data_IF_592312925214
#
_entry.id   IF_592312925214
#
_cell.length_a   1.000
_cell.length_b   1.000
_cell.length_c   1.000
_cell.angle_alpha   90.00
_cell.angle_beta   90.00
_cell.angle_gamma   90.00
#
_symmetry.space_group_name_H-M   'P 1'
#
loop_
_entity.id
_entity.type
_entity.pdbx_description
1 polymer ?
#
# COMPACT_ATOMS: atom_id res chain seq x y z
N UNK A 1 -60.01 -10.75 37.68
CA UNK A 1 -59.38 -11.93 36.91
C UNK A 1 -59.24 -11.40 35.30
N UNK A 2 -58.75 -10.26 34.96
CA UNK A 2 -57.89 -10.14 33.57
C UNK A 2 -56.80 -10.40 33.45
N UNK A 3 -56.00 -9.86 34.80
CA UNK A 3 -54.86 -9.53 34.47
C UNK A 3 -54.30 -11.48 35.20
N UNK A 4 -54.65 -12.15 36.03
CA UNK A 4 -54.34 -13.43 35.94
C UNK A 4 -54.18 -13.98 34.47
N UNK A 5 -55.12 -14.00 33.73
CA UNK A 5 -54.91 -14.56 32.60
C UNK A 5 -54.12 -13.96 31.30
N UNK A 6 -53.46 -13.20 31.67
CA UNK A 6 -52.09 -12.62 30.78
C UNK A 6 -51.07 -12.65 31.50
N UNK A 7 -50.82 -13.25 32.73
CA UNK A 7 -49.58 -13.54 33.53
C UNK A 7 -49.76 -14.89 33.15
N UNK A 8 -50.70 -16.16 33.26
CA UNK A 8 -50.56 -17.60 32.51
C UNK A 8 -50.02 -17.49 31.67
N UNK A 9 -50.89 -16.64 30.21
CA UNK A 9 -50.31 -16.76 28.91
C UNK A 9 -49.02 -16.72 28.57
N UNK A 10 -48.77 -15.18 29.26
CA UNK A 10 -46.84 -14.58 28.51
C UNK A 10 -46.17 -16.08 29.59
N UNK A 11 -46.48 -16.89 30.74
CA UNK A 11 -45.37 -17.91 31.74
C UNK A 11 -45.95 -18.75 30.45
N UNK A 12 -46.91 -19.36 29.69
CA UNK A 12 -47.20 -20.65 28.98
C UNK A 12 -46.20 -20.41 27.61
N UNK A 13 -45.81 -19.11 27.11
CA UNK A 13 -45.46 -18.66 25.89
C UNK A 13 -43.60 -18.42 25.99
N UNK A 14 -43.22 -18.35 27.64
CA UNK A 14 -42.04 -17.99 27.89
C UNK A 14 -41.36 -19.41 27.79
N UNK A 15 -42.10 -20.58 28.87
CA UNK A 15 -42.12 -21.68 29.09
C UNK A 15 -41.93 -22.84 27.79
N UNK A 16 -42.56 -22.13 26.54
CA UNK A 16 -42.74 -23.27 25.27
C UNK A 16 -41.73 -22.78 24.60
N UNK A 17 -41.27 -21.57 24.48
CA UNK A 17 -39.84 -21.07 23.81
C UNK A 17 -38.56 -21.73 24.52
N UNK A 18 -38.81 -21.56 26.05
CA UNK A 18 -37.78 -22.27 26.68
C UNK A 18 -37.80 -23.64 26.47
N UNK A 19 -38.32 -24.39 26.21
CA UNK A 19 -38.66 -25.90 25.76
C UNK A 19 -38.11 -25.94 24.49
N UNK A 20 -38.57 -25.44 23.44
CA UNK A 20 -38.21 -25.69 22.03
C UNK A 20 -36.93 -25.07 22.10
N UNK A 21 -35.92 -24.26 22.87
CA UNK A 21 -34.80 -23.98 22.56
C UNK A 21 -33.84 -24.79 23.52
N UNK A 22 -34.44 -25.74 24.35
CA UNK A 22 -33.98 -26.66 25.03
C UNK A 22 -33.94 -28.02 23.96
N UNK A 23 -35.03 -28.38 23.37
CA UNK A 23 -35.21 -29.58 22.67
C UNK A 23 -34.50 -29.24 21.15
N UNK A 24 -34.10 -27.89 20.47
CA UNK A 24 -33.09 -27.59 19.73
C UNK A 24 -31.59 -28.33 19.91
N UNK A 25 -31.18 -27.53 21.26
CA UNK A 25 -29.70 -27.26 21.64
C UNK A 25 -29.55 -28.97 21.83
N UNK A 26 -30.33 -30.05 22.21
CA UNK A 26 -30.32 -31.36 22.14
C UNK A 26 -30.37 -31.82 21.10
N UNK A 27 -31.35 -31.82 19.76
CA UNK A 27 -30.92 -32.44 18.25
C UNK A 27 -29.83 -31.85 17.62
N UNK A 28 -29.26 -30.77 18.00
CA UNK A 28 -28.43 -29.68 17.60
C UNK A 28 -26.57 -30.14 17.92
N UNK A 29 -26.86 -31.26 18.73
CA UNK A 29 -25.64 -31.64 19.37
C UNK A 29 -25.30 -32.90 18.63
N UNK A 30 -24.34 -33.33 17.29
CA UNK A 30 -24.26 -34.33 17.06
C UNK A 30 -23.55 -34.92 17.87
N UNK A 31 -23.79 -35.98 18.17
CA UNK A 31 -23.12 -37.27 18.65
C UNK A 31 -22.44 -37.79 17.24
N UNK A 32 -21.89 -36.84 16.24
CA UNK A 32 -20.93 -36.64 15.10
C UNK A 32 -19.65 -37.75 15.91
N UNK A 33 -18.93 -38.90 15.35
CA UNK A 33 -17.72 -38.88 16.14
C UNK A 33 -17.07 -37.60 15.29
N UNK A 34 -16.34 -36.66 16.26
CA UNK A 34 -15.04 -35.84 15.34
C UNK A 34 -14.59 -36.99 14.67
N UNK A 35 -14.47 -37.08 13.04
CA UNK A 35 -13.10 -37.78 12.40
C UNK A 35 -12.30 -36.79 12.81
N UNK A 36 -11.46 -37.25 13.35
CA UNK A 36 -10.14 -36.43 13.90
C UNK A 36 -9.53 -36.42 11.87
N UNK A 37 -9.50 -34.79 12.05
CA UNK A 37 -9.25 -34.36 10.52
C UNK A 37 -7.76 -34.50 11.02
N UNK A 38 -6.78 -35.29 10.53
CA UNK A 38 -5.49 -35.78 10.65
C UNK A 38 -5.32 -34.14 10.43
N UNK A 39 -4.20 -34.09 10.88
CA UNK A 39 -3.74 -32.51 11.46
C UNK A 39 -2.85 -32.30 10.14
N UNK A 40 -3.30 -31.93 9.41
CA UNK A 40 -2.05 -31.79 8.22
C UNK A 40 -1.17 -30.49 8.68
N UNK A 41 0.06 -30.61 8.16
CA UNK A 41 0.98 -30.24 8.33
C UNK A 41 0.99 -29.28 7.59
N UNK A 42 0.82 -28.27 7.28
CA UNK A 42 0.66 -26.72 6.51
C UNK A 42 2.06 -26.41 6.37
N UNK A 43 2.76 -26.98 4.94
CA UNK A 43 4.00 -26.79 5.08
C UNK A 43 3.77 -25.72 4.08
N UNK A 44 4.23 -24.43 4.11
CA UNK A 44 4.27 -23.13 3.44
C UNK A 44 5.26 -23.24 2.42
N UNK A 45 4.98 -23.28 1.42
CA UNK A 45 5.65 -23.21 -0.07
C UNK A 45 6.60 -22.43 -0.08
N UNK A 46 8.05 -22.84 -0.46
CA UNK A 46 9.40 -21.47 -0.39
C UNK A 46 8.80 -20.05 -0.99
N UNK A 47 9.30 -18.90 -0.06
CA UNK A 47 8.78 -17.45 -0.50
C UNK A 47 9.67 -17.41 -1.57
N UNK A 48 8.73 -16.68 -2.90
CA UNK A 48 9.10 -16.45 -4.08
C UNK A 48 10.00 -15.54 -4.08
N UNK A 49 10.34 -14.63 -3.61
CA UNK A 49 10.71 -13.41 -2.85
C UNK A 49 11.88 -13.55 -1.89
N UNK A 50 12.82 -13.64 -2.26
CA UNK A 50 14.46 -13.94 -1.13
C UNK A 50 15.16 -12.38 -1.53
N UNK A 51 15.89 -11.96 0.27
CA UNK A 51 16.32 -10.79 0.13
C UNK A 51 18.10 -10.91 -0.54
N UNK A 52 18.64 -9.61 -0.86
CA UNK A 52 19.84 -9.89 -1.64
C UNK A 52 20.47 -9.42 -0.48
N UNK A 53 21.81 -9.54 -0.10
CA UNK A 53 23.02 -9.04 0.76
C UNK A 53 22.85 -7.37 -0.09
N UNK A 54 22.87 -6.13 0.41
CA UNK A 54 23.89 -5.06 0.51
C UNK A 54 24.25 -4.80 -1.21
N UNK A 55 23.28 -4.45 -1.99
CA UNK A 55 24.13 -3.80 -3.57
C UNK A 55 23.96 -2.60 -4.06
N UNK A 56 24.73 -2.17 -4.59
CA UNK A 56 24.40 -1.15 -5.23
C UNK A 56 23.42 -0.83 -6.11
N UNK A 57 22.02 0.06 -5.08
CA UNK A 57 20.77 0.81 -5.69
C UNK A 57 20.72 1.25 -6.94
N UNK A 58 20.55 1.34 -8.13
CA UNK A 58 20.42 1.75 -9.52
C UNK A 58 19.53 3.30 -9.77
N UNK A 59 18.75 3.26 -8.17
CA UNK A 59 17.83 4.46 -8.34
C UNK A 59 17.96 5.21 -7.26
N UNK A 60 17.87 6.61 -7.31
CA UNK A 60 17.59 7.97 -6.05
C UNK A 60 16.78 8.60 -6.23
N UNK A 61 16.16 9.37 -5.00
CA UNK A 61 15.18 10.00 -5.10
C UNK A 61 15.75 11.81 -5.25
N UNK A 62 15.68 12.46 -6.63
CA UNK A 62 16.34 13.78 -6.48
C UNK A 62 15.19 14.77 -4.96
N UNK A 63 16.53 15.55 -4.36
CA UNK A 63 16.16 16.42 -3.50
C UNK A 63 15.31 15.46 -2.07
N UNK A 64 15.52 14.67 -2.09
CA UNK A 64 15.41 13.96 -0.67
C UNK A 64 16.62 14.46 0.36
N UNK A 65 16.01 15.01 1.17
CA UNK A 65 16.81 15.65 2.15
C UNK A 65 17.08 14.64 3.42
N UNK A 66 18.17 14.19 3.43
CA UNK A 66 18.31 12.87 4.70
C UNK A 66 19.25 11.31 3.79
N UNK A 67 19.39 10.73 4.42
CA UNK A 67 19.84 9.30 4.14
C UNK A 67 18.34 8.47 3.41
N UNK A 68 18.82 8.28 2.44
CA UNK A 68 18.01 7.56 1.81
C UNK A 68 18.11 5.87 2.21
N UNK A 69 17.44 5.09 3.36
CA UNK A 69 17.57 3.74 3.29
C UNK A 69 16.82 2.83 1.71
N UNK A 70 17.83 1.46 2.27
CA UNK A 70 17.47 0.90 0.70
C UNK A 70 17.40 -0.62 1.06
N UNK A 71 16.66 -1.85 0.41
CA UNK A 71 16.85 -3.09 0.27
C UNK A 71 16.34 -3.60 -1.03
N UNK A 72 17.14 -4.74 -1.33
CA UNK A 72 17.16 -5.45 -2.15
C UNK A 72 16.50 -7.06 -2.14
N UNK A 73 15.89 -7.11 -2.92
CA UNK A 73 15.41 -8.19 -3.30
C UNK A 73 14.78 -9.57 -4.10
N UNK A 74 15.10 -10.88 -4.46
CA UNK A 74 15.04 -11.03 -6.22
C UNK A 74 14.29 -12.18 -6.02
N UNK A 75 13.42 -12.15 -7.29
CA UNK A 75 12.17 -13.47 -6.95
C UNK A 75 12.95 -14.28 -8.09
N UNK A 76 12.02 -15.64 -7.93
CA UNK A 76 12.39 -17.05 -8.08
C UNK A 76 12.29 -17.30 -10.44
N UNK A 77 11.74 -16.24 -10.21
CA UNK A 77 11.98 -15.99 -12.51
C UNK A 77 12.99 -14.58 -12.49
N UNK A 78 13.82 -14.48 -11.44
CA UNK A 78 15.01 -13.43 -11.77
C UNK A 78 14.52 -12.40 -11.84
N UNK A 79 13.14 -11.65 -11.61
CA UNK A 79 12.93 -9.82 -11.58
C UNK A 79 13.41 -9.82 -9.96
N UNK A 80 14.45 -8.46 -10.21
CA UNK A 80 14.58 -7.36 -8.94
C UNK A 80 13.59 -6.87 -8.50
N UNK A 81 13.53 -6.40 -7.38
CA UNK A 81 12.79 -5.61 -6.49
C UNK A 81 13.67 -4.47 -5.42
N UNK A 82 13.71 -3.53 -5.95
CA UNK A 82 14.90 -2.68 -5.00
C UNK A 82 13.28 -1.60 -4.25
N UNK A 83 14.28 -1.59 -3.16
CA UNK A 83 12.80 -0.69 -2.04
C UNK A 83 13.86 0.19 -1.52
N UNK A 84 13.08 1.50 -1.98
CA UNK A 84 13.81 3.09 -1.21
C UNK A 84 12.96 3.56 0.00
N UNK A 85 13.35 4.08 1.06
CA UNK A 85 12.60 4.26 1.69
C UNK A 85 13.53 5.91 2.48
N UNK A 86 12.65 6.53 2.52
CA UNK A 86 12.63 8.45 2.99
C UNK A 86 12.49 8.96 3.92
N UNK A 87 13.49 9.02 5.11
CA UNK A 87 12.56 9.26 6.95
C UNK A 87 12.03 7.82 7.43
N UNK A 88 11.18 8.12 8.37
CA UNK A 88 10.24 6.97 9.14
C UNK A 88 9.27 7.52 9.22
N UNK A 89 8.10 6.70 9.50
CA UNK A 89 7.01 6.34 9.52
C UNK A 89 6.55 7.88 11.43
N UNK A 90 5.97 8.63 10.58
CA UNK A 90 5.52 9.47 11.41
C UNK A 90 6.14 11.18 11.49
N UNK A 91 7.20 10.79 10.71
CA UNK A 91 7.65 11.65 10.20
C UNK A 91 7.19 12.72 9.49
N UNK A 92 7.64 14.29 9.08
CA UNK A 92 6.97 15.45 8.81
C UNK A 92 7.01 14.82 6.86
N UNK A 93 7.83 13.85 6.53
CA UNK A 93 7.83 13.12 5.31
C UNK A 93 8.46 11.30 4.90
N UNK A 94 7.46 10.92 5.19
CA UNK A 94 7.49 9.37 5.19
C UNK A 94 7.55 9.02 3.89
N UNK A 95 8.46 8.38 2.54
CA UNK A 95 8.45 7.84 1.59
C UNK A 95 9.01 6.04 1.58
N UNK A 96 7.99 5.84 0.75
CA UNK A 96 8.44 4.13 0.48
C UNK A 96 8.25 4.48 -0.98
N UNK A 97 9.09 3.73 -1.98
CA UNK A 97 9.18 3.58 -3.01
C UNK A 97 9.36 1.77 -3.56
N UNK A 98 9.02 1.27 -3.93
CA UNK A 98 9.51 -0.18 -4.41
C UNK A 98 9.68 0.02 -6.22
N UNK A 99 10.78 -0.39 -6.98
CA UNK A 99 11.10 -0.22 -8.01
C UNK A 99 11.25 -1.91 -8.42
N UNK A 100 10.42 -2.70 -9.37
CA UNK A 100 11.10 -3.92 -10.03
C UNK A 100 11.25 -3.55 -11.08
N UNK A 101 12.24 -4.87 -11.70
CA UNK A 101 13.23 -4.98 -12.88
C UNK A 101 12.67 -6.25 -13.07
N UNK A 102 12.38 -6.51 -14.64
CA UNK A 102 12.11 -8.16 -14.80
C UNK A 102 10.36 -8.13 -14.91
N UNK A 103 10.41 -9.44 -15.51
CA UNK A 103 8.73 -9.87 -15.54
C UNK A 103 8.22 -9.97 -13.61
N UNK A 104 7.40 -9.14 -13.13
CA UNK A 104 7.23 -9.04 -11.98
C UNK A 104 6.23 -9.83 -11.90
N UNK A 105 5.61 -10.37 -10.87
CA UNK A 105 4.35 -11.38 -10.96
C UNK A 105 3.01 -10.10 -11.57
N UNK A 106 1.97 -10.84 -12.13
CA UNK A 106 0.78 -9.91 -12.68
C UNK A 106 0.48 -9.77 -11.43
N UNK A 107 0.12 -7.95 -11.89
CA UNK A 107 -0.28 -7.01 -10.23
C UNK A 107 -1.61 -7.47 -10.21
N UNK A 108 -1.96 -7.30 -9.05
CA UNK A 108 -3.26 -7.62 -8.68
C UNK A 108 -3.84 -5.95 -8.60
N UNK A 109 -5.05 -6.43 -7.90
CA UNK A 109 -5.74 -5.19 -7.76
C UNK A 109 -5.10 -4.00 -7.05
N UNK A 110 -5.36 -2.70 -7.27
CA UNK A 110 -4.11 -1.62 -6.20
C UNK A 110 -4.06 -1.59 -4.88
N UNK A 111 -5.23 -1.52 -4.04
CA UNK A 111 -5.45 -2.56 -2.78
C UNK A 111 -5.10 -3.02 -2.52
N UNK A 112 -5.08 -4.57 -2.80
CA UNK A 112 -4.30 -5.69 -1.99
C UNK A 112 -2.97 -5.44 -2.45
N UNK A 113 -2.69 -4.70 -3.81
CA UNK A 113 -0.78 -4.80 -3.56
C UNK A 113 -0.08 -3.47 -2.49
N UNK A 114 -1.00 -2.52 -2.01
CA UNK A 114 -0.56 -1.63 -1.31
C UNK A 114 -0.91 -2.39 0.04
N UNK A 115 -1.88 -2.87 0.37
CA UNK A 115 -2.02 -4.05 1.76
C UNK A 115 -0.58 -4.52 1.56
N UNK A 116 -0.45 -4.92 0.93
CA UNK A 116 0.54 -6.96 1.14
C UNK A 116 1.66 -5.42 1.53
N UNK A 117 1.77 -4.82 0.87
CA UNK A 117 3.54 -3.92 1.28
C UNK A 117 3.60 -3.24 2.15
N UNK A 118 2.24 -2.49 2.51
CA UNK A 118 2.24 -1.86 4.04
C UNK A 118 2.39 -2.89 5.18
N UNK A 119 1.99 -4.29 5.12
CA UNK A 119 1.82 -5.30 6.17
C UNK A 119 3.96 -5.84 6.31
N UNK A 120 4.40 -5.83 5.11
CA UNK A 120 5.83 -6.13 4.63
C UNK A 120 6.70 -4.84 5.46
N UNK A 121 5.56 -3.04 5.39
CA UNK A 121 6.99 -2.60 6.08
C UNK A 121 6.34 -2.44 7.69
N UNK A 122 5.67 -3.28 8.44
CA UNK A 122 4.70 -3.39 9.88
C UNK A 122 4.27 -1.96 9.32
N UNK A 123 3.47 -1.97 8.63
CA UNK A 123 2.28 -1.22 8.72
C UNK A 123 0.55 -1.41 8.40
N UNK A 124 -0.35 -0.92 8.34
CA UNK A 124 -1.51 -1.22 8.19
C UNK A 124 -2.23 -0.13 7.56
N UNK A 125 -3.25 -0.39 6.50
CA UNK A 125 -3.81 0.50 5.72
C UNK A 125 -5.61 0.53 6.54
N UNK A 126 -5.01 2.30 6.98
CA UNK A 126 -6.24 2.16 7.80
C UNK A 126 -7.75 2.72 6.91
N UNK A 127 -7.46 3.22 5.74
CA UNK A 127 -8.50 3.53 4.71
C UNK A 127 -7.49 3.70 3.09
N UNK A 128 -8.02 3.48 2.50
CA UNK A 128 -8.15 3.88 0.84
C UNK A 128 -8.94 4.83 0.37
N UNK A 129 -8.86 5.78 -0.27
CA UNK A 129 -10.17 6.68 -1.23
C UNK A 129 -10.21 6.34 -2.81
N UNK A 130 -10.46 6.81 -3.49
CA UNK A 130 -10.76 6.73 -4.65
C UNK A 130 -9.58 6.87 -5.39
N UNK A 131 -9.07 5.53 -6.21
CA UNK A 131 -8.31 5.89 -7.51
C UNK A 131 -8.47 6.77 -8.25
N UNK A 132 -7.28 7.32 -8.69
CA UNK A 132 -7.17 8.04 -10.08
C UNK A 132 -5.84 8.46 -10.77
N UNK A 133 -5.81 8.79 -12.16
CA UNK A 133 -4.75 9.00 -13.10
C UNK A 133 -4.08 10.26 -12.55
N UNK A 134 -2.58 10.43 -12.21
CA UNK A 134 -2.05 11.58 -12.44
C UNK A 134 -1.23 11.52 -13.31
N UNK A 135 -0.53 12.79 -14.10
CA UNK A 135 0.70 12.85 -14.74
C UNK A 135 2.16 12.86 -14.59
N UNK A 136 2.81 12.08 -14.84
CA UNK A 136 4.02 12.14 -14.03
C UNK A 136 4.80 12.43 -15.40
N UNK A 137 6.42 12.22 -15.14
CA UNK A 137 7.32 12.23 -16.34
C UNK A 137 7.18 10.63 -16.93
N UNK A 138 6.87 9.36 -15.99
CA UNK A 138 6.86 8.48 -16.60
C UNK A 138 5.53 7.68 -17.20
N UNK A 139 4.50 8.60 -17.85
CA UNK A 139 3.33 8.75 -18.32
C UNK A 139 2.11 8.99 -16.89
N UNK A 140 0.87 8.47 -17.35
CA UNK A 140 -0.07 8.07 -16.05
C UNK A 140 0.39 6.95 -15.07
N UNK A 141 0.33 7.69 -13.84
CA UNK A 141 0.17 6.74 -12.68
C UNK A 141 -0.66 7.16 -11.93
N UNK A 142 -1.26 5.55 -11.30
CA UNK A 142 -2.59 5.11 -10.42
C UNK A 142 -1.94 5.73 -9.40
N UNK A 143 -2.75 6.93 -8.48
CA UNK A 143 -2.77 6.96 -7.42
C UNK A 143 -4.15 7.05 -6.28
N UNK A 144 -4.08 7.43 -5.16
CA UNK A 144 -5.10 7.23 -4.27
C UNK A 144 -4.39 7.39 -2.90
N UNK A 145 -5.50 8.34 -2.49
CA UNK A 145 -5.47 8.98 -0.73
C UNK A 145 -5.70 7.29 0.17
N UNK A 146 -4.32 7.92 0.76
CA UNK A 146 -4.15 6.27 1.95
C UNK A 146 -4.14 6.70 3.03
N UNK A 147 -4.99 6.55 4.28
CA UNK A 147 -4.28 6.33 5.58
C UNK A 147 -3.58 5.47 6.13
N UNK A 148 -2.21 5.31 6.59
CA UNK A 148 -1.07 4.42 7.10
C UNK A 148 -1.06 4.75 8.37
N UNK A 149 -1.32 3.17 9.38
CA UNK A 149 -1.54 2.94 10.77
C UNK A 149 -0.39 2.11 11.15
N UNK A 150 0.17 2.48 12.46
CA UNK A 150 0.89 1.89 13.29
C UNK A 150 0.64 1.97 14.66
N UNK A 151 1.90 2.73 15.38
CA UNK A 151 1.52 3.19 16.61
C UNK A 151 0.96 4.44 16.55
N UNK A 152 0.26 5.40 15.22
CA UNK A 152 -0.44 6.40 15.20
C UNK A 152 -0.77 6.37 13.61
N UNK A 153 -1.62 6.79 13.04
CA UNK A 153 -2.13 7.39 12.01
C UNK A 153 -1.46 8.04 10.83
N UNK A 154 -1.36 8.24 9.37
CA UNK A 154 -1.10 9.20 9.16
C UNK A 154 -0.94 9.30 7.25
N UNK A 155 -1.89 10.27 6.81
CA UNK A 155 -2.02 10.33 5.68
C UNK A 155 -1.20 10.30 4.68
N UNK A 156 -1.47 9.64 3.72
CA UNK A 156 -0.39 9.65 2.81
C UNK A 156 -1.23 9.47 1.33
N UNK A 157 -0.53 9.30 0.07
CA UNK A 157 -0.83 9.39 -1.37
C UNK A 157 0.08 7.70 -2.10
N UNK A 158 -0.70 7.07 -2.39
CA UNK A 158 -0.29 5.49 -2.87
C UNK A 158 -0.10 6.41 -4.39
N UNK A 159 0.51 5.20 -4.68
CA UNK A 159 0.79 4.98 -6.16
C UNK A 159 1.85 3.93 -6.81
N UNK A 160 1.27 3.76 -7.74
CA UNK A 160 2.26 2.80 -8.84
C UNK A 160 1.38 2.83 -10.17
N UNK A 161 2.82 3.03 -10.97
CA UNK A 161 2.82 2.89 -12.33
C UNK A 161 1.81 1.94 -13.12
N UNK A 162 0.40 1.97 -13.46
CA UNK A 162 -0.19 0.69 -14.58
C UNK A 162 0.83 0.17 -15.37
N UNK A 163 0.65 -1.19 -15.59
CA UNK A 163 1.06 -1.76 -16.55
C UNK A 163 2.40 -1.35 -17.33
N UNK A 164 3.35 -1.08 -16.49
CA UNK A 164 4.66 -0.64 -17.05
C UNK A 164 5.20 -1.61 -18.28
N UNK A 165 5.95 -1.04 -18.84
CA UNK A 165 6.60 -2.11 -20.07
C UNK A 165 6.82 -3.01 -19.36
N UNK A 166 6.78 -4.55 -20.05
CA UNK A 166 6.95 -5.68 -18.49
C UNK A 166 8.22 -5.89 -18.33
N UNK A 167 9.53 -5.36 -18.48
CA UNK A 167 10.67 -4.89 -17.84
C UNK A 167 10.51 -3.95 -16.46
N UNK A 168 9.72 -3.10 -16.15
CA UNK A 168 9.78 -2.13 -14.99
C UNK A 168 8.62 -1.54 -14.91
N UNK A 169 8.16 -1.51 -13.07
CA UNK A 169 7.09 -1.32 -13.07
C UNK A 169 7.70 -0.39 -11.19
N UNK A 170 6.79 0.10 -10.75
CA UNK A 170 7.33 0.96 -9.46
C UNK A 170 5.51 0.84 -8.80
N UNK A 171 6.04 1.07 -7.74
CA UNK A 171 4.75 1.34 -6.54
C UNK A 171 5.41 1.50 -4.95
N UNK A 172 4.34 2.86 -4.49
CA UNK A 172 4.67 2.82 -3.10
C UNK A 172 3.77 4.36 -2.63
N UNK A 173 4.25 4.90 -1.60
CA UNK A 173 3.48 5.76 -1.05
C UNK A 173 3.96 7.31 -0.73
N UNK A 174 3.51 8.13 -0.52
CA UNK A 174 4.04 9.74 -0.23
C UNK A 174 3.49 9.90 1.50
N UNK A 175 4.06 9.88 2.40
CA UNK A 175 2.92 10.85 3.69
C UNK A 175 3.75 12.24 3.96
N UNK A 176 3.17 12.94 4.47
CA UNK A 176 2.96 13.89 5.08
C UNK A 176 2.50 14.08 6.51
N UNK A 177 2.88 15.85 7.03
CA UNK A 177 2.12 15.87 7.95
C UNK A 177 0.33 16.29 7.91
N UNK A 178 0.27 16.73 6.90
CA UNK A 178 -1.13 16.51 5.84
C UNK A 178 -0.97 15.26 4.72
N UNK A 179 -1.95 14.70 4.44
CA UNK A 179 -2.29 14.11 2.66
C UNK A 179 -1.22 14.77 1.79
N UNK A 180 0.03 14.42 1.22
CA UNK A 180 0.67 15.15 0.21
C UNK A 180 -0.46 15.40 -1.15
N UNK A 181 -0.75 16.76 -2.14
CA UNK A 181 -1.20 16.74 -2.65
C UNK A 181 -0.45 16.37 -4.17
N UNK A 182 -1.58 16.28 -5.12
CA UNK A 182 -1.47 15.94 -6.09
C UNK A 182 -0.02 16.47 -6.98
N UNK A 183 0.03 17.92 -6.94
CA UNK A 183 1.07 18.06 -7.23
C UNK A 183 2.48 17.76 -7.24
N UNK A 184 2.63 17.82 -5.46
CA UNK A 184 3.52 17.06 -4.61
C UNK A 184 4.12 15.87 -5.42
N UNK A 185 2.75 14.99 -5.14
CA UNK A 185 2.94 13.57 -5.45
C UNK A 185 3.49 13.48 -7.27
N UNK A 186 3.11 13.67 -7.91
CA UNK A 186 3.65 14.01 -9.21
C UNK A 186 5.56 14.46 -9.26
N UNK A 187 5.90 15.71 -8.61
CA UNK A 187 6.84 15.99 -8.24
C UNK A 187 7.94 15.23 -7.57
N UNK A 188 7.33 13.79 -6.73
CA UNK A 188 7.96 13.38 -5.75
C UNK A 188 8.26 12.29 -6.97
N UNK A 189 7.44 11.79 -7.59
CA UNK A 189 7.23 10.64 -8.79
C UNK A 189 8.66 11.23 -9.95
N UNK A 190 8.29 12.37 -10.10
CA UNK A 190 9.29 12.98 -11.06
C UNK A 190 10.59 13.06 -10.69
N UNK A 191 11.15 12.81 -9.38
CA UNK A 191 11.89 13.40 -8.79
C UNK A 191 13.38 12.01 -8.61
N UNK A 192 12.08 10.67 -9.18
CA UNK A 192 12.67 9.25 -9.15
C UNK A 192 13.74 9.15 -10.04
N UNK A 193 15.05 9.27 -9.79
CA UNK A 193 16.02 9.15 -11.27
C UNK A 193 17.08 8.09 -11.25
N UNK A 194 17.62 7.77 -12.13
CA UNK A 194 18.49 6.68 -12.04
C UNK A 194 19.81 7.09 -11.87
N UNK A 195 20.79 6.34 -10.93
CA UNK A 195 21.56 6.59 -10.35
C UNK A 195 22.89 5.86 -10.56
N UNK A 196 22.65 4.38 -11.46
CA UNK A 196 23.80 3.73 -11.57
C UNK A 196 22.55 2.58 -12.24
N UNK A 197 23.12 1.31 -12.51
CA UNK A 197 23.06 0.44 -13.13
C UNK A 197 23.69 0.52 -14.43
N UNK A 198 23.64 -0.71 -15.19
CA UNK A 198 24.23 -1.36 -16.36
C UNK A 198 23.26 -1.63 -17.51
N UNK A 199 22.16 -2.11 -16.64
CA UNK A 199 20.31 -2.40 -17.84
C UNK A 199 20.10 -2.00 -18.89
N UNK A 200 20.69 -1.84 -20.07
CA UNK A 200 19.95 -1.10 -21.33
C UNK A 200 18.37 -0.53 -21.33
N UNK A 201 17.74 -1.74 -20.72
CA UNK A 201 16.41 -1.63 -21.10
C UNK A 201 15.56 -0.45 -19.94
N UNK A 202 16.38 -0.92 -18.71
CA UNK A 202 16.05 0.49 -18.15
C UNK A 202 16.37 2.25 -18.44
N UNK A 203 17.71 1.71 -18.47
CA UNK A 203 18.49 3.31 -19.17
C UNK A 203 17.20 3.85 -20.17
N UNK A 204 16.67 3.02 -21.26
CA UNK A 204 15.95 3.47 -22.17
C UNK A 204 14.58 4.44 -21.61
N UNK A 205 14.13 3.49 -20.80
CA UNK A 205 12.94 3.86 -19.53
C UNK A 205 12.64 5.35 -18.97
N UNK A 206 14.41 5.39 -18.88
CA UNK A 206 14.60 6.79 -17.40
C UNK A 206 14.97 7.81 -18.47
N UNK A 207 15.75 7.54 -19.70
CA UNK A 207 15.85 8.22 -20.92
C UNK A 207 14.50 8.99 -21.30
N UNK A 208 13.06 7.92 -21.74
CA UNK A 208 12.34 8.04 -21.94
C UNK A 208 11.32 9.52 -21.12
N UNK A 209 11.82 8.87 -19.86
CA UNK A 209 10.96 9.49 -18.69
C UNK A 209 11.84 11.21 -18.62
N UNK A 210 12.95 11.08 -18.62
CA UNK A 210 13.28 12.84 -18.53
C UNK A 210 13.26 13.21 -19.65
N UNK A 211 13.20 12.88 -20.66
CA UNK A 211 12.61 13.43 -22.09
C UNK A 211 10.64 14.13 -22.15
N UNK A 212 10.36 13.39 -21.01
CA UNK A 212 8.64 14.00 -20.72
C UNK A 212 8.51 14.51 -19.28
N UNK A 213 9.86 14.64 -18.81
CA UNK A 213 9.92 15.69 -17.43
C UNK A 213 9.14 16.76 -17.78
N UNK A 214 8.41 17.46 -16.96
CA UNK A 214 7.70 18.99 -17.00
C UNK A 214 8.42 19.57 -15.85
N UNK A 215 8.43 21.11 -16.46
CA UNK A 215 9.02 22.21 -15.57
C UNK A 215 8.65 22.67 -14.37
N UNK A 216 7.46 21.94 -13.93
CA UNK A 216 6.51 22.54 -12.79
C UNK A 216 7.02 21.78 -11.53
N UNK A 217 7.76 20.73 -11.96
CA UNK A 217 8.81 20.29 -10.81
C UNK A 217 10.32 20.75 -10.74
N UNK A 218 10.65 21.70 -11.46
CA UNK A 218 11.93 21.85 -11.49
C UNK A 218 12.30 22.75 -10.57
N UNK A 219 13.32 22.75 -10.19
CA UNK A 219 14.33 23.84 -8.71
C UNK A 219 13.44 24.92 -9.05
N UNK A 220 13.06 25.56 -10.12
CA UNK A 220 12.60 27.25 -10.75
C UNK A 220 10.87 27.08 -10.46
N UNK A 221 10.08 25.93 -9.71
CA UNK A 221 8.44 26.44 -9.40
C UNK A 221 8.88 26.43 -8.14
N UNK A 222 9.73 26.43 -7.25
CA UNK A 222 9.53 27.09 -6.08
C UNK A 222 9.68 28.76 -5.57
N UNK A 223 10.15 29.15 -6.59
CA UNK A 223 9.88 30.86 -6.92
C UNK A 223 8.62 31.72 -6.70
N UNK A 224 7.70 30.88 -7.44
CA UNK A 224 6.52 31.11 -7.90
C UNK A 224 5.28 31.38 -6.89
N UNK A 225 5.72 30.03 -5.76
CA UNK A 225 4.55 30.35 -4.67
C UNK A 225 5.28 31.60 -3.62
N UNK A 226 6.15 31.92 -3.99
CA UNK A 226 6.76 33.11 -2.74
C UNK A 226 6.25 34.32 -2.97
N UNK A 227 5.11 34.96 -3.87
CA UNK A 227 4.44 35.94 -3.78
C UNK A 227 4.43 36.21 -2.27
N UNK A 228 5.01 37.25 -1.47
CA UNK A 228 4.63 37.90 -0.82
C UNK A 228 3.34 38.69 -0.62
N UNK A 229 2.48 38.45 -0.11
CA UNK A 229 1.31 39.52 -0.45
C UNK A 229 1.42 40.83 -0.22
N UNK A 230 0.59 41.60 -0.78
CA UNK A 230 1.08 43.70 -0.40
C UNK A 230 0.42 43.61 0.98
N UNK A 231 1.42 44.30 1.23
CA UNK A 231 1.40 45.07 2.85
C UNK A 231 -0.03 46.05 2.68
N UNK A 232 -1.14 46.02 3.41
CA UNK A 232 -2.54 46.95 3.13
C UNK A 232 -2.32 48.19 3.75
N UNK A 233 -2.47 49.44 3.69
CA UNK A 233 -1.96 50.98 3.56
C UNK A 233 -3.24 50.79 4.97
#
# INVERSE_FOLDING_TARGET
MSWLRVVLMSSCSIAGLVYFALEQQQTARPTGHQKEVPSSVLVAPAPAWRPLPPSPVPYAIAGASGTVASEAREHANGAREDTLILGRFGDFRYAQVSLVQGTGETAGSFYIDIVRRAARSGLAVAQQGQSRMIETKFGPVEAAPLVLANKGEQACQAFRLPDGSAAFSFQGWLCGSSAPDEAQLACFIDGITLAGGTNPSLKAVFARAERSRTEACGQGARTAAAVRPPARP
#
